data_IF_606541181755
#
_entry.id   IF_606541181755
#
_cell.length_a   1.000
_cell.length_b   1.000
_cell.length_c   1.000
_cell.angle_alpha   90.00
_cell.angle_beta   90.00
_cell.angle_gamma   90.00
#
_symmetry.space_group_name_H-M   'P 1'
#
loop_
_entity.id
_entity.type
_entity.pdbx_description
1 polymer ?
#
# COMPACT_ATOMS: atom_id res chain seq x y z
N UNK A 1 -5.09 10.28 -13.80
CA UNK A 1 -5.02 8.94 -13.27
C UNK A 1 -6.69 8.48 -13.91
N UNK A 2 -7.69 9.54 -14.00
CA UNK A 2 -9.36 9.43 -14.41
C UNK A 2 -8.42 9.44 -16.30
N UNK A 3 -8.30 10.31 -17.01
CA UNK A 3 -7.73 10.62 -18.42
C UNK A 3 -7.12 9.22 -18.58
N UNK A 4 -6.29 8.48 -18.09
CA UNK A 4 -5.94 7.30 -18.29
C UNK A 4 -6.63 6.21 -18.42
N UNK A 5 -7.86 6.30 -17.29
CA UNK A 5 -8.57 5.06 -17.66
C UNK A 5 -9.68 5.19 -18.53
N UNK A 6 -10.30 6.35 -18.80
CA UNK A 6 -11.02 7.06 -20.11
C UNK A 6 -10.37 6.39 -20.97
N UNK A 7 -9.36 6.10 -21.06
CA UNK A 7 -8.30 6.12 -22.83
C UNK A 7 -7.88 5.13 -22.80
N UNK A 8 -8.01 4.40 -22.17
CA UNK A 8 -6.64 3.13 -22.06
C UNK A 8 -7.45 2.02 -21.57
N UNK A 9 -8.93 2.27 -20.73
CA UNK A 9 -9.13 1.00 -19.93
C UNK A 9 -8.96 0.82 -18.44
N UNK A 10 -9.08 0.25 -17.91
CA UNK A 10 -8.66 -0.08 -16.20
C UNK A 10 -7.56 -1.18 -16.33
N UNK A 11 -7.73 -2.10 -17.28
CA UNK A 11 -6.45 -3.49 -17.22
C UNK A 11 -5.60 -2.91 -17.56
N UNK A 12 -5.25 -2.20 -18.56
CA UNK A 12 -3.91 -1.25 -18.87
C UNK A 12 -2.84 -0.52 -18.14
N UNK A 13 -4.09 -0.03 -17.03
CA UNK A 13 -3.23 1.16 -16.22
C UNK A 13 -2.52 -0.05 -15.34
N UNK A 14 -2.84 -1.05 -14.71
CA UNK A 14 -2.37 -1.61 -14.19
C UNK A 14 -1.19 -2.97 -14.51
N UNK A 15 -1.71 -3.23 -16.14
CA UNK A 15 -0.91 -4.27 -16.82
C UNK A 15 0.40 -3.50 -18.04
N UNK A 16 0.50 -2.21 -18.17
CA UNK A 16 1.54 -1.67 -19.12
C UNK A 16 1.58 -0.54 -17.80
N UNK A 17 3.44 -0.25 -18.29
CA UNK A 17 3.70 1.22 -18.22
C UNK A 17 3.40 2.63 -19.07
N UNK A 18 2.52 3.30 -18.66
CA UNK A 18 1.84 4.00 -18.76
C UNK A 18 2.58 5.45 -18.96
N UNK A 19 2.06 6.46 -19.30
CA UNK A 19 2.54 8.07 -18.98
C UNK A 19 1.78 7.84 -17.29
N UNK A 20 1.16 7.41 -16.97
CA UNK A 20 0.49 7.54 -15.09
C UNK A 20 1.82 6.87 -14.70
N UNK A 21 2.57 6.08 -14.99
CA UNK A 21 3.81 6.06 -14.13
C UNK A 21 4.96 6.84 -14.15
N UNK A 22 5.74 7.03 -15.86
CA UNK A 22 6.93 7.42 -16.63
C UNK A 22 6.45 8.92 -16.43
N UNK A 23 5.68 9.75 -15.53
CA UNK A 23 5.48 11.09 -15.17
C UNK A 23 6.01 11.31 -13.50
N UNK A 24 7.19 12.20 -13.92
CA UNK A 24 7.87 12.79 -12.67
C UNK A 24 6.90 12.91 -11.24
N UNK A 25 5.66 13.19 -11.20
CA UNK A 25 4.40 13.28 -10.56
C UNK A 25 4.20 11.96 -9.68
N UNK A 26 4.17 10.93 -10.63
CA UNK A 26 3.50 9.88 -10.05
C UNK A 26 5.53 9.27 -9.26
N UNK A 27 6.09 9.15 -10.04
CA UNK A 27 7.95 8.83 -9.59
C UNK A 27 7.91 9.77 -7.89
N UNK A 28 7.48 10.73 -8.15
CA UNK A 28 7.59 11.32 -6.63
C UNK A 28 6.85 10.91 -5.47
N UNK A 29 5.32 10.37 -5.63
CA UNK A 29 4.63 10.21 -5.16
C UNK A 29 5.12 8.46 -4.54
N UNK A 30 5.27 7.97 -5.56
CA UNK A 30 6.25 6.62 -5.07
C UNK A 30 7.18 6.77 -4.52
N UNK A 31 8.07 7.12 -4.77
CA UNK A 31 8.98 7.78 -3.84
C UNK A 31 8.60 8.23 -2.48
N UNK A 32 8.04 9.06 -2.11
CA UNK A 32 7.06 9.44 -0.74
C UNK A 32 6.61 8.35 -0.40
N UNK A 33 5.98 7.45 -1.00
CA UNK A 33 5.09 6.22 -0.47
C UNK A 33 6.36 4.94 0.68
N UNK A 34 7.41 5.00 -0.39
CA UNK A 34 8.62 4.54 -0.06
C UNK A 34 9.36 4.89 1.41
N UNK A 35 9.53 5.99 1.24
CA UNK A 35 9.83 6.71 2.30
C UNK A 35 8.84 6.83 3.82
N UNK A 36 7.51 6.84 3.35
CA UNK A 36 6.63 6.78 4.32
C UNK A 36 6.61 5.44 5.51
N UNK A 37 8.07 4.51 4.62
CA UNK A 37 7.76 3.08 5.58
C UNK A 37 8.98 3.06 6.55
N UNK A 38 9.81 3.98 6.74
CA UNK A 38 10.74 4.51 7.70
C UNK A 38 10.24 5.59 9.18
N UNK A 39 8.90 6.20 8.64
CA UNK A 39 7.78 6.31 10.28
C UNK A 39 7.06 5.10 10.27
N UNK A 40 6.81 3.98 10.02
CA UNK A 40 5.80 2.87 10.24
C UNK A 40 6.74 2.45 10.95
N UNK A 41 8.39 1.99 10.79
CA UNK A 41 9.07 1.73 11.79
C UNK A 41 9.03 1.90 12.78
N UNK A 42 8.97 3.05 12.90
CA UNK A 42 9.07 4.05 14.15
C UNK A 42 8.06 3.23 15.14
N UNK A 43 6.85 3.41 14.29
CA UNK A 43 5.83 2.70 15.47
C UNK A 43 5.81 1.32 15.70
N UNK A 44 6.76 0.74 15.42
CA UNK A 44 6.96 -0.64 15.65
C UNK A 44 8.35 -0.80 17.10
N UNK A 45 9.38 0.09 16.87
CA UNK A 45 10.01 0.65 17.57
C UNK A 45 9.45 0.91 19.27
N UNK A 46 8.47 1.72 18.85
CA UNK A 46 7.95 2.40 20.24
C UNK A 46 7.03 1.57 20.78
N UNK A 47 6.60 0.36 20.23
CA UNK A 47 5.90 -0.68 20.61
C UNK A 47 6.68 -1.60 21.40
N UNK A 48 8.15 -1.65 21.47
CA UNK A 48 8.88 -2.34 21.46
C UNK A 48 9.44 -1.47 22.63
N UNK A 49 9.83 -0.22 22.58
CA UNK A 49 10.21 0.62 23.97
C UNK A 49 9.42 0.74 24.64
N UNK A 50 7.76 0.29 24.68
CA UNK A 50 6.77 0.47 25.53
C UNK A 50 6.74 -1.18 26.41
N UNK A 51 7.70 -2.15 25.43
CA UNK A 51 7.38 -3.59 26.22
C UNK A 51 6.20 -4.11 26.15
N UNK A 52 5.41 -3.68 24.54
CA UNK A 52 3.94 -4.31 24.22
C UNK A 52 4.30 -5.49 23.23
N UNK A 53 4.00 -6.73 23.35
CA UNK A 53 3.97 -7.89 22.77
C UNK A 53 3.78 -7.34 21.25
N UNK A 54 4.73 -7.41 20.16
CA UNK A 54 4.27 -7.36 18.82
C UNK A 54 3.01 -8.46 18.23
N UNK A 55 2.08 -7.95 17.60
CA UNK A 55 1.08 -9.18 17.35
C UNK A 55 2.09 -10.00 15.67
N UNK A 56 1.78 -10.76 15.46
CA UNK A 56 2.27 -11.43 14.35
C UNK A 56 1.81 -10.38 13.09
N UNK A 57 0.71 -10.27 12.75
CA UNK A 57 0.45 -9.07 11.59
C UNK A 57 0.99 -7.95 11.51
N UNK A 58 1.34 -7.96 12.53
CA UNK A 58 1.74 -6.75 12.45
C UNK A 58 3.21 -6.10 12.00
N UNK A 59 4.13 -7.19 12.66
CA UNK A 59 5.54 -6.79 12.40
C UNK A 59 6.00 -7.87 10.86
N UNK A 60 4.66 -8.79 10.77
CA UNK A 60 4.59 -9.35 9.12
C UNK A 60 4.16 -8.55 7.80
N UNK A 61 3.31 -7.63 8.18
CA UNK A 61 2.99 -6.51 7.79
C UNK A 61 4.04 -5.42 7.12
N UNK A 62 4.63 -4.84 8.15
CA UNK A 62 5.64 -4.19 8.27
C UNK A 62 6.79 -4.44 7.15
N UNK A 63 6.98 -5.78 7.62
CA UNK A 63 8.33 -6.37 6.81
C UNK A 63 8.04 -6.69 5.27
N UNK A 64 7.04 -7.07 5.12
CA UNK A 64 6.42 -7.45 3.68
C UNK A 64 6.46 -6.12 2.49
N UNK A 65 5.66 -4.99 3.59
CA UNK A 65 5.46 -3.78 2.73
C UNK A 65 6.90 -2.98 2.15
N UNK A 66 7.76 -3.25 3.15
CA UNK A 66 9.47 -2.78 2.88
C UNK A 66 9.44 -3.63 1.71
N UNK A 67 10.05 -4.94 1.91
CA UNK A 67 10.20 -5.84 1.21
C UNK A 67 9.66 -5.38 -0.70
N UNK A 68 8.33 -5.56 -0.66
CA UNK A 68 7.62 -5.29 -2.12
C UNK A 68 7.58 -3.51 -2.75
N UNK A 69 7.98 -2.79 -1.39
CA UNK A 69 7.90 -1.58 -1.57
C UNK A 69 9.41 -1.61 -2.25
N UNK A 70 10.73 -1.74 -1.95
CA UNK A 70 12.29 -1.83 -2.50
C UNK A 70 11.88 -2.66 -3.98
N UNK A 71 11.71 -3.96 -3.84
CA UNK A 71 11.77 -4.81 -4.88
C UNK A 71 11.06 -4.26 -6.40
N UNK A 72 9.67 -3.62 -5.66
CA UNK A 72 9.18 -2.83 -7.20
C UNK A 72 9.60 -1.23 -7.52
N UNK A 73 10.29 -0.83 -6.66
CA UNK A 73 11.01 0.25 -7.24
C UNK A 73 11.80 0.34 -7.90
N UNK A 74 12.68 -1.12 -8.02
CA UNK A 74 13.82 -1.12 -8.56
C UNK A 74 13.17 -1.78 -10.20
N UNK A 75 12.00 -2.07 -10.42
CA UNK A 75 11.45 -3.37 -10.86
C UNK A 75 10.63 -2.55 -11.96
N UNK A 76 10.13 -1.35 -11.98
CA UNK A 76 9.25 -0.24 -12.96
C UNK A 76 8.23 -1.21 -13.46
N UNK A 77 7.02 -1.65 -11.98
CA UNK A 77 6.10 -2.42 -12.46
C UNK A 77 4.87 -1.32 -12.33
N UNK A 78 4.01 -1.64 -13.78
CA UNK A 78 3.02 -0.79 -13.91
C UNK A 78 1.86 -0.76 -12.78
N UNK A 79 1.98 -1.62 -12.09
CA UNK A 79 0.70 -1.98 -11.28
C UNK A 79 1.04 -0.98 -9.48
N UNK A 80 2.34 -1.00 -9.20
CA UNK A 80 3.13 -0.40 -7.98
C UNK A 80 2.18 1.07 -8.15
N UNK A 81 1.53 1.90 -9.12
CA UNK A 81 0.97 3.67 -8.40
C UNK A 81 -0.39 2.63 -8.18
N UNK A 82 -1.50 1.92 -8.27
CA UNK A 82 -2.84 1.34 -7.56
C UNK A 82 -2.38 0.80 -6.10
N UNK A 83 -1.27 0.35 -5.71
CA UNK A 83 -0.90 -0.14 -4.46
C UNK A 83 -0.60 1.06 -3.46
N UNK A 84 0.10 1.49 -4.01
CA UNK A 84 0.51 3.21 -3.80
C UNK A 84 -0.56 3.98 -3.61
N UNK A 85 -1.87 4.19 -4.42
CA UNK A 85 -3.10 5.07 -3.73
C UNK A 85 -3.90 4.22 -2.71
N UNK A 86 -4.13 3.09 -3.12
CA UNK A 86 -4.62 2.63 -2.07
C UNK A 86 -4.23 2.71 -0.71
N UNK A 87 -3.00 2.11 -0.52
CA UNK A 87 -2.13 2.68 0.47
C UNK A 87 -2.35 4.08 1.44
N UNK A 88 -2.28 5.14 0.82
CA UNK A 88 -1.91 6.41 1.07
C UNK A 88 -3.65 6.54 1.64
N UNK A 89 -4.78 6.00 0.63
CA UNK A 89 -6.03 6.25 1.14
C UNK A 89 -6.17 5.65 2.31
N UNK A 90 -6.19 4.36 2.54
CA UNK A 90 -6.08 3.52 4.18
C UNK A 90 -5.37 4.37 5.32
N UNK A 91 -3.57 4.60 5.01
CA UNK A 91 -2.93 5.26 5.83
C UNK A 91 -3.42 6.38 6.68
N UNK A 92 -4.28 7.21 5.52
CA UNK A 92 -4.96 8.68 5.90
C UNK A 92 -5.66 8.90 6.66
N UNK A 93 -6.99 7.29 6.68
CA UNK A 93 -8.09 7.57 7.41
C UNK A 93 -7.31 6.83 8.69
N UNK A 94 -6.52 5.79 8.69
CA UNK A 94 -6.20 5.37 9.72
C UNK A 94 -5.06 6.33 11.12
N UNK A 95 -4.08 7.36 10.22
CA UNK A 95 -3.54 8.37 11.11
C UNK A 95 -4.63 9.36 11.50
N UNK A 96 -5.25 9.71 10.65
CA UNK A 96 -6.50 10.27 10.94
C UNK A 96 -7.27 9.98 12.25
N UNK A 97 -7.51 8.57 12.50
CA UNK A 97 -8.07 7.94 13.63
C UNK A 97 -7.43 7.72 14.60
N UNK A 98 -6.05 7.58 14.48
CA UNK A 98 -5.09 7.92 15.77
C UNK A 98 -4.81 8.98 16.17
N UNK A 99 -4.85 10.58 15.17
CA UNK A 99 -5.15 11.82 15.79
C UNK A 99 -6.00 12.10 16.44
N UNK A 100 -7.35 11.65 15.69
CA UNK A 100 -9.05 12.26 16.71
C UNK A 100 -8.90 11.46 18.44
N UNK A 101 -8.00 9.86 18.17
CA UNK A 101 -8.16 9.37 19.56
C UNK A 101 -6.68 9.92 20.83
N UNK A 102 -6.00 10.61 19.85
CA UNK A 102 -4.95 11.17 20.71
C UNK A 102 -6.15 12.84 21.52
N UNK A 103 -6.55 13.48 20.74
CA UNK A 103 -7.45 14.69 20.82
C UNK A 103 -8.51 14.03 21.83
N UNK A 104 -8.69 12.85 22.57
CA UNK A 104 -9.32 12.05 23.63
C UNK A 104 -10.95 12.08 23.36
N UNK A 105 -11.03 12.24 21.83
CA UNK A 105 -12.63 11.80 20.91
C UNK A 105 -12.51 10.00 21.95
N UNK A 106 -13.60 9.86 22.21
CA UNK A 106 -14.31 8.58 21.98
C UNK A 106 -14.83 7.82 20.83
N UNK A 107 -14.67 7.18 19.81
CA UNK A 107 -15.10 6.61 19.26
C UNK A 107 -15.54 5.15 19.50
N UNK A 108 -17.20 4.76 18.99
CA UNK A 108 -17.18 3.39 19.04
C UNK A 108 -16.28 2.10 18.45
N UNK A 109 -16.52 0.98 19.46
CA UNK A 109 -15.58 0.17 18.78
C UNK A 109 -15.53 -0.38 17.57
N UNK A 110 -16.74 0.33 16.57
CA UNK A 110 -16.79 -0.01 14.94
C UNK A 110 -16.34 0.49 13.99
N UNK A 111 -15.42 1.75 14.95
CA UNK A 111 -14.95 2.65 13.63
C UNK A 111 -13.18 1.63 13.76
N UNK A 112 -12.55 1.38 14.77
CA UNK A 112 -11.73 1.18 14.46
C UNK A 112 -11.63 -0.92 14.14
N UNK A 113 -12.90 -1.36 14.37
CA UNK A 113 -12.56 -2.78 13.57
C UNK A 113 -13.23 -2.27 11.96
N UNK A 114 -13.88 -1.13 11.44
CA UNK A 114 -13.74 -1.30 10.19
C UNK A 114 -12.65 -0.71 9.59
N UNK A 115 -11.74 0.05 10.35
CA UNK A 115 -10.25 0.27 10.01
C UNK A 115 -9.62 -1.18 9.40
N UNK A 116 -10.05 -1.83 10.80
CA UNK A 116 -8.78 -3.36 10.21
C UNK A 116 -9.41 -4.39 9.56
N UNK A 117 -10.68 -4.22 9.12
CA UNK A 117 -11.26 -4.85 8.00
C UNK A 117 -10.88 -4.13 6.72
N UNK A 118 -10.86 -2.70 6.42
CA UNK A 118 -10.10 -2.39 5.40
C UNK A 118 -8.63 -2.40 5.15
N UNK A 119 -8.02 -2.28 6.14
CA UNK A 119 -6.34 -3.25 5.87
C UNK A 119 -6.44 -4.61 5.21
N UNK A 120 -7.30 -5.41 5.84
CA UNK A 120 -7.24 -6.60 5.83
C UNK A 120 -7.86 -6.70 4.26
N UNK A 121 -9.01 -6.04 3.83
CA UNK A 121 -9.04 -5.93 2.46
C UNK A 121 -7.94 -5.69 1.30
N UNK A 122 -7.24 -4.60 1.76
CA UNK A 122 -6.57 -3.52 0.78
C UNK A 122 -4.83 -4.90 0.42
N UNK A 123 -5.00 -5.82 1.60
CA UNK A 123 -4.34 -6.82 1.59
C UNK A 123 -4.21 -8.09 0.70
N UNK A 124 -5.91 -8.71 0.11
CA UNK A 124 -5.88 -9.48 -0.19
C UNK A 124 -6.44 -8.91 -1.57
N UNK A 125 -6.32 -7.86 -1.94
CA UNK A 125 -6.19 -6.96 -3.32
C UNK A 125 -4.86 -7.38 -3.78
N UNK A 126 -4.04 -6.85 -2.86
CA UNK A 126 -2.60 -6.41 -3.22
C UNK A 126 -2.15 -8.30 -3.33
N UNK A 127 -1.94 -9.39 -2.98
CA UNK A 127 -2.38 -10.43 -2.87
C UNK A 127 -2.67 -11.00 -4.09
N UNK A 128 -4.17 -10.65 -4.40
CA UNK A 128 -5.05 -11.11 -6.05
C UNK A 128 -3.61 -10.71 -6.98
N UNK A 129 -3.65 -9.02 -6.91
CA UNK A 129 -2.71 -8.46 -7.97
C UNK A 129 -1.49 -9.35 -8.61
N UNK A 130 -0.47 -9.43 -7.19
CA UNK A 130 0.69 -10.02 -7.41
C UNK A 130 0.70 -11.30 -8.04
N UNK A 131 -0.54 -12.27 -7.84
CA UNK A 131 -0.54 -13.62 -8.21
C UNK A 131 -1.22 -13.34 -9.95
N UNK A 132 -1.95 -12.24 -9.81
CA UNK A 132 -2.44 -12.27 -11.15
C UNK A 132 -1.28 -12.02 -11.84
N UNK A 133 0.01 -11.04 -11.75
CA UNK A 133 0.93 -10.49 -12.75
C UNK A 133 1.71 -11.79 -12.70
N UNK A 134 2.08 -12.41 -11.52
CA UNK A 134 3.12 -13.86 -11.62
C UNK A 134 2.64 -14.35 -13.07
N UNK A 135 0.85 -15.10 -12.96
CA UNK A 135 0.18 -15.04 -13.96
C UNK A 135 0.97 -15.13 -15.18
N UNK A 136 0.43 -13.54 -15.45
CA UNK A 136 0.52 -12.99 -16.68
C UNK A 136 2.13 -12.96 -17.11
N UNK A 137 3.31 -12.76 -16.18
CA UNK A 137 4.44 -12.93 -16.75
C UNK A 137 4.65 -14.60 -17.14
N UNK A 138 4.50 -15.44 -16.18
CA UNK A 138 4.81 -17.04 -16.38
C UNK A 138 3.84 -17.31 -17.73
N UNK A 139 2.77 -16.87 -18.19
CA UNK A 139 1.96 -16.70 -19.41
C UNK A 139 2.83 -16.26 -20.41
N UNK A 140 3.40 -15.38 -20.65
CA UNK A 140 3.75 -14.10 -21.49
C UNK A 140 5.29 -15.06 -21.81
N UNK A 141 6.09 -15.00 -20.87
CA UNK A 141 7.31 -15.24 -21.39
C UNK A 141 7.58 -17.34 -21.82
N UNK A 142 6.82 -17.66 -22.14
CA UNK A 142 6.05 -19.22 -22.99
C UNK A 142 5.82 -19.05 -24.31
N UNK A 143 5.68 -17.67 -25.05
CA UNK A 143 5.30 -17.48 -26.61
C UNK A 143 6.74 -16.75 -26.97
#
# INVERSE_FOLDING_TARGET
MFNSIERNGVITTYTQITELQTNQISGFWIFIWVLSKIPELFDTLFLILKGRPIRFMHWFHHSMSILFGTINFIGDNAYLVWVVWMNFFIHSIMYSYYMLTCFSFRFPKIIPQSLTTLQIIQFLIIIFQLIHIAFLKLFSEKS
#
